data_IF_065267632427
#
_entry.id   IF_065267632427
#
_cell.length_a   1.000
_cell.length_b   1.000
_cell.length_c   1.000
_cell.angle_alpha   90.00
_cell.angle_beta   90.00
_cell.angle_gamma   90.00
#
_symmetry.space_group_name_H-M   'P 1'
#
loop_
_entity.id
_entity.type
_entity.pdbx_description
1 polymer ?
#
# COMPACT_ATOMS: atom_id res chain seq x y z
N UNK A 1 -38.66 2.28 16.18
CA UNK A 1 -37.76 4.14 16.34
C UNK A 1 -36.40 4.21 15.92
N UNK A 2 -36.68 4.21 17.58
CA UNK A 2 -35.28 4.54 18.27
C UNK A 2 -33.92 4.31 17.76
N UNK A 3 -34.13 2.62 17.64
CA UNK A 3 -32.83 2.08 17.07
C UNK A 3 -32.79 2.41 15.07
N UNK A 4 -34.03 2.37 14.56
CA UNK A 4 -33.81 2.01 13.26
C UNK A 4 -32.92 2.99 12.66
N UNK A 5 -33.35 4.65 12.90
CA UNK A 5 -33.07 5.82 12.38
C UNK A 5 -31.26 5.92 12.71
N UNK A 6 -30.64 5.05 14.10
CA UNK A 6 -29.24 5.47 13.73
C UNK A 6 -28.43 4.30 12.67
N UNK A 7 -29.51 2.85 12.90
CA UNK A 7 -28.74 2.18 11.45
C UNK A 7 -29.02 2.58 10.26
N UNK A 8 -30.34 3.13 9.64
CA UNK A 8 -30.25 3.80 8.83
C UNK A 8 -29.40 4.85 8.23
N UNK A 9 -29.10 5.79 9.26
CA UNK A 9 -27.90 6.91 9.66
C UNK A 9 -26.96 6.41 9.04
N UNK A 10 -26.37 5.42 9.76
CA UNK A 10 -25.25 4.84 9.59
C UNK A 10 -24.72 3.66 8.07
N UNK A 11 -25.79 3.47 7.72
CA UNK A 11 -25.76 2.85 6.36
C UNK A 11 -25.35 3.70 5.28
N UNK A 12 -26.01 4.86 5.68
CA UNK A 12 -26.16 5.71 4.50
C UNK A 12 -25.28 6.92 4.36
N UNK A 13 -24.24 6.67 5.54
CA UNK A 13 -22.60 7.52 5.67
C UNK A 13 -21.36 6.07 5.05
N UNK A 14 -21.99 5.41 5.19
CA UNK A 14 -21.80 4.29 5.24
C UNK A 14 -20.28 3.92 3.37
N UNK A 15 -21.00 4.43 2.60
CA UNK A 15 -20.58 4.73 1.17
C UNK A 15 -19.09 5.90 1.33
N UNK A 16 -19.21 6.40 2.01
CA UNK A 16 -18.70 7.54 2.10
C UNK A 16 -17.63 7.50 3.08
N UNK A 17 -17.90 7.09 4.08
CA UNK A 17 -16.72 6.51 5.11
C UNK A 17 -15.67 5.41 3.90
N UNK A 18 -16.36 5.07 3.73
CA UNK A 18 -15.73 3.79 2.54
C UNK A 18 -14.87 4.39 1.58
N UNK A 19 -15.11 4.99 0.89
CA UNK A 19 -14.29 5.88 0.28
C UNK A 19 -13.45 6.50 0.55
N UNK A 20 -13.86 7.19 1.61
CA UNK A 20 -12.50 8.14 2.41
C UNK A 20 -12.05 7.48 2.98
N UNK A 21 -12.00 6.00 3.26
CA UNK A 21 -10.84 5.59 3.58
C UNK A 21 -9.84 4.60 2.29
N UNK A 22 -10.70 4.00 1.61
CA UNK A 22 -10.06 3.62 -0.04
C UNK A 22 -9.72 4.72 -0.78
N UNK A 23 -9.39 5.48 -0.49
CA UNK A 23 -8.39 7.41 -1.35
C UNK A 23 -7.29 6.86 -0.88
N UNK A 24 -6.73 7.08 0.83
CA UNK A 24 -5.21 7.29 0.49
C UNK A 24 -4.76 5.61 0.74
N UNK A 25 -5.22 4.80 0.98
CA UNK A 25 -5.29 3.33 0.77
C UNK A 25 -4.83 3.18 -0.42
N UNK A 26 -5.34 3.34 -1.65
CA UNK A 26 -5.22 3.66 -3.37
C UNK A 26 -3.73 4.36 -3.60
N UNK A 27 -3.39 5.18 -3.08
CA UNK A 27 -2.57 6.16 -2.59
C UNK A 27 -1.31 5.35 -2.59
N UNK A 28 -1.61 5.34 -1.07
CA UNK A 28 -0.28 3.99 -0.31
C UNK A 28 0.11 2.73 -1.04
N UNK A 29 -0.99 1.97 -1.73
CA UNK A 29 -0.68 1.09 -2.47
C UNK A 29 0.31 1.59 -3.74
N UNK A 30 0.09 2.57 -4.58
CA UNK A 30 0.28 2.59 -5.70
C UNK A 30 1.87 3.22 -5.38
N UNK A 31 1.86 3.58 -3.89
CA UNK A 31 3.50 4.69 -3.53
C UNK A 31 4.24 3.16 -3.53
N UNK A 32 3.73 2.42 -2.67
CA UNK A 32 4.53 1.46 -2.00
C UNK A 32 5.03 -0.28 -3.23
N UNK A 33 4.03 0.14 -4.59
CA UNK A 33 4.44 -0.28 -5.53
C UNK A 33 5.59 0.53 -6.51
N UNK A 34 5.27 1.67 -6.64
CA UNK A 34 6.11 2.76 -7.14
C UNK A 34 7.83 2.53 -6.44
N UNK A 35 7.84 2.34 -5.26
CA UNK A 35 9.03 2.62 -4.03
C UNK A 35 9.83 1.49 -4.46
N UNK A 36 9.46 0.09 -4.68
CA UNK A 36 10.20 -1.26 -5.24
C UNK A 36 10.78 -1.29 -6.04
N UNK A 37 10.47 0.01 -7.33
CA UNK A 37 10.75 -0.10 -8.45
C UNK A 37 12.19 0.77 -8.29
N UNK A 38 12.00 2.44 -7.90
CA UNK A 38 12.55 3.22 -7.47
C UNK A 38 13.67 2.56 -6.68
N UNK A 39 13.51 2.13 -5.75
CA UNK A 39 14.80 1.45 -4.96
C UNK A 39 15.88 0.37 -5.42
N UNK A 40 15.86 0.08 -7.15
CA UNK A 40 16.19 -0.77 -7.92
C UNK A 40 16.30 0.02 -8.94
N UNK A 41 16.38 1.07 -9.34
CA UNK A 41 17.06 1.94 -10.44
C UNK A 41 17.26 3.16 -10.43
N UNK A 42 17.30 3.80 -9.26
CA UNK A 42 18.15 5.06 -8.87
C UNK A 42 19.04 4.79 -7.76
N UNK A 43 20.11 5.32 -8.32
CA UNK A 43 21.62 4.79 -7.42
C UNK A 43 21.34 4.11 -6.36
N UNK A 44 21.82 2.74 -6.88
CA UNK A 44 21.29 1.40 -6.05
C UNK A 44 21.48 1.83 -4.66
N UNK A 45 20.08 2.00 -3.93
CA UNK A 45 19.61 1.90 -2.65
C UNK A 45 19.76 0.49 -2.57
N UNK A 46 19.28 -0.56 -3.14
CA UNK A 46 19.33 -1.76 -3.29
C UNK A 46 21.32 -2.43 -2.66
N UNK A 47 21.77 -1.66 -2.98
CA UNK A 47 23.60 -2.24 -3.28
C UNK A 47 23.75 -1.85 -1.29
N UNK A 48 22.87 -1.37 -0.57
CA UNK A 48 23.44 -1.30 0.90
C UNK A 48 22.44 -2.28 1.70
N UNK A 49 21.34 -2.71 1.03
CA UNK A 49 20.55 -3.77 1.73
C UNK A 49 21.15 -5.30 2.09
N UNK A 50 20.77 -6.14 3.04
CA UNK A 50 21.45 -6.94 3.45
C UNK A 50 20.47 -8.36 2.28
N UNK A 51 21.47 -9.17 1.98
CA UNK A 51 20.51 -10.08 1.04
C UNK A 51 21.07 -11.71 1.62
N UNK A 52 20.35 -12.37 1.22
CA UNK A 52 20.70 -13.84 2.09
C UNK A 52 20.66 -14.88 0.61
N UNK A 53 21.23 -14.10 -0.38
CA UNK A 53 20.74 -14.90 -1.75
C UNK A 53 22.60 -15.48 -1.81
N UNK A 54 22.66 -16.73 -2.23
CA UNK A 54 23.92 -17.33 -3.07
C UNK A 54 24.68 -16.13 -3.49
N UNK A 55 24.11 -15.38 -4.79
CA UNK A 55 24.93 -14.80 -6.07
C UNK A 55 25.15 -13.29 -4.70
N UNK A 56 24.80 -13.01 -3.71
CA UNK A 56 25.19 -11.65 -3.42
C UNK A 56 24.82 -10.61 -3.82
N UNK A 57 23.83 -10.85 -4.81
CA UNK A 57 22.79 -9.78 -5.43
C UNK A 57 21.62 -9.44 -4.48
N UNK A 58 21.46 -7.91 -3.68
CA UNK A 58 20.11 -7.38 -3.13
C UNK A 58 19.47 -6.72 -4.29
N UNK A 59 19.92 -6.58 -5.37
CA UNK A 59 19.15 -5.41 -6.40
C UNK A 59 18.12 -6.14 -7.45
N UNK A 60 18.54 -7.48 -7.91
CA UNK A 60 17.67 -8.01 -9.23
C UNK A 60 16.91 -9.02 -8.33
N UNK A 61 15.78 -9.72 -9.33
CA UNK A 61 14.18 -10.28 -8.91
C UNK A 61 15.12 -11.84 -9.20
N UNK A 62 14.68 -12.76 -8.20
CA UNK A 62 14.60 -13.82 -8.00
C UNK A 62 13.67 -15.34 -9.20
N UNK A 63 13.58 -14.24 -10.07
CA UNK A 63 12.74 -14.77 -11.83
C UNK A 63 13.82 -16.04 -11.85
#
# INVERSE_FOLDING_TARGET
MAVLAPLLAVLYAAPGLLRWVSQPYYLISALLSASFLLVRKVPPACSVLPTQREDGNPCDFDW
#
